data_IF_939853004019
#
_entry.id   IF_939853004019
#
_cell.length_a   1.000
_cell.length_b   1.000
_cell.length_c   1.000
_cell.angle_alpha   90.00
_cell.angle_beta   90.00
_cell.angle_gamma   90.00
#
_symmetry.space_group_name_H-M   'P 1'
#
loop_
_entity.id
_entity.type
_entity.pdbx_description
1 polymer ?
#
# COMPACT_ATOMS: atom_id res chain seq x y z
N UNK A 1 -16.32 -55.85 7.86
CA UNK A 1 -14.96 -56.22 8.40
C UNK A 1 -14.19 -54.89 8.49
N UNK A 2 -13.89 -54.46 10.11
CA UNK A 2 -13.07 -52.90 9.94
C UNK A 2 -11.87 -52.55 9.37
N UNK A 3 -11.66 -51.31 9.05
CA UNK A 3 -10.84 -51.43 7.92
C UNK A 3 -9.40 -51.63 9.10
N UNK A 4 -8.10 -52.00 9.19
CA UNK A 4 -7.07 -51.81 10.12
C UNK A 4 -6.41 -50.94 10.70
N UNK A 5 -6.73 -50.72 11.57
CA UNK A 5 -5.99 -49.29 12.78
C UNK A 5 -5.18 -48.39 12.14
N UNK A 6 -4.25 -48.96 11.53
CA UNK A 6 -3.05 -48.31 10.30
C UNK A 6 -3.95 -47.56 9.28
N UNK A 7 -4.42 -48.12 8.87
CA UNK A 7 -5.16 -47.30 7.74
C UNK A 7 -6.18 -46.33 7.93
N UNK A 8 -6.65 -46.64 9.19
CA UNK A 8 -7.31 -44.94 9.73
C UNK A 8 -6.46 -44.28 10.19
N UNK A 9 -5.21 -44.60 10.98
CA UNK A 9 -4.38 -43.17 10.79
C UNK A 9 -4.30 -43.04 9.65
N UNK A 10 -3.54 -43.55 8.57
CA UNK A 10 -2.77 -43.31 7.48
C UNK A 10 -4.15 -42.01 6.45
N UNK A 11 -5.22 -42.30 6.79
CA UNK A 11 -6.62 -41.50 6.43
C UNK A 11 -6.73 -39.79 7.34
N UNK A 12 -6.10 -40.58 8.46
CA UNK A 12 -6.39 -39.18 9.11
C UNK A 12 -5.17 -38.10 9.33
N UNK A 13 -3.97 -38.75 8.87
CA UNK A 13 -3.09 -38.19 8.62
C UNK A 13 -3.10 -37.06 7.30
N UNK A 14 -3.61 -38.24 6.01
CA UNK A 14 -3.42 -37.22 4.78
C UNK A 14 -4.55 -36.63 5.01
N UNK A 15 -5.77 -36.45 5.71
CA UNK A 15 -7.02 -35.28 6.01
C UNK A 15 -6.61 -33.81 6.70
N UNK A 16 -5.76 -34.30 7.58
CA UNK A 16 -4.71 -32.97 8.24
C UNK A 16 -4.02 -32.48 6.98
N UNK A 17 -3.22 -32.96 6.05
CA UNK A 17 -2.20 -32.76 5.14
C UNK A 17 -3.15 -32.01 4.09
N UNK A 18 -4.45 -32.14 3.38
CA UNK A 18 -5.22 -31.77 2.85
C UNK A 18 -5.61 -30.20 3.55
N UNK A 19 -5.68 -30.55 4.38
CA UNK A 19 -6.46 -29.37 5.33
C UNK A 19 -5.47 -28.04 5.70
N UNK A 20 -4.59 -28.27 6.15
CA UNK A 20 -3.20 -27.60 6.03
C UNK A 20 -2.93 -27.19 4.45
N UNK A 21 -2.89 -27.73 3.44
CA UNK A 21 -2.80 -27.11 2.23
C UNK A 21 -4.17 -26.09 1.61
N UNK A 22 -5.34 -26.45 2.15
CA UNK A 22 -6.35 -25.85 1.84
C UNK A 22 -5.96 -24.39 2.61
N UNK A 23 -5.67 -24.19 4.11
CA UNK A 23 -5.32 -23.41 4.81
C UNK A 23 -4.54 -21.96 3.94
N UNK A 24 -3.47 -22.96 3.53
CA UNK A 24 -2.12 -22.20 2.78
C UNK A 24 -2.67 -21.81 1.49
N UNK A 25 -3.52 -22.50 0.71
CA UNK A 25 -3.92 -21.55 -0.37
C UNK A 25 -5.17 -20.50 0.02
N UNK A 26 -5.84 -20.47 0.91
CA UNK A 26 -6.60 -19.52 1.39
C UNK A 26 -5.75 -18.09 1.58
N UNK A 27 -4.58 -18.34 2.36
CA UNK A 27 -3.63 -17.22 2.76
C UNK A 27 -2.82 -17.03 1.68
N UNK A 28 -2.57 -17.25 0.66
CA UNK A 28 -1.77 -16.91 -0.50
C UNK A 28 -2.55 -16.16 -0.86
N UNK A 29 -4.06 -16.30 -1.16
CA UNK A 29 -5.15 -15.85 -1.67
C UNK A 29 -5.35 -14.17 -1.18
N UNK A 30 -5.66 -14.24 -0.04
CA UNK A 30 -5.47 -13.16 1.01
C UNK A 30 -4.20 -11.92 0.76
N UNK A 31 -2.85 -12.74 1.00
CA UNK A 31 -1.99 -11.96 1.19
C UNK A 31 -2.11 -11.67 -0.71
N UNK A 32 -2.14 -12.51 -2.11
CA UNK A 32 -2.56 -11.43 -3.26
C UNK A 32 -3.45 -10.74 -3.25
N UNK A 33 -4.62 -10.46 -2.46
CA UNK A 33 -5.30 -9.31 -2.05
C UNK A 33 -4.91 -8.06 -1.45
N UNK A 34 -4.08 -8.27 -0.74
CA UNK A 34 -3.82 -7.32 0.26
C UNK A 34 -2.48 -7.00 -0.74
N UNK A 35 -1.38 -7.28 -1.71
CA UNK A 35 -0.69 -6.89 -2.42
C UNK A 35 -0.90 -5.80 -3.31
N UNK A 36 -2.10 -6.39 -4.52
CA UNK A 36 -3.06 -5.85 -4.82
C UNK A 36 -3.85 -4.41 -4.02
N UNK A 37 -4.04 -4.31 -3.14
CA UNK A 37 -4.36 -2.72 -2.51
C UNK A 37 -3.60 -2.30 -1.47
N UNK A 38 -2.47 -2.95 -1.40
CA UNK A 38 -0.91 -1.81 -1.34
C UNK A 38 -0.51 -1.15 -2.68
N UNK A 39 -0.56 -2.11 -3.95
CA UNK A 39 -0.30 -1.31 -4.95
C UNK A 39 -1.14 -0.07 -5.47
N UNK A 40 -2.72 -0.58 -5.23
CA UNK A 40 -3.48 0.50 -5.36
C UNK A 40 -3.49 1.89 -4.69
N UNK A 41 -3.31 1.68 -3.50
CA UNK A 41 -2.88 2.48 -2.77
C UNK A 41 -1.81 3.62 -2.86
N UNK A 42 -0.75 2.83 -3.19
CA UNK A 42 0.67 3.65 -3.63
C UNK A 42 0.43 4.73 -4.81
N UNK A 43 -0.07 3.79 -5.84
CA UNK A 43 0.05 4.76 -6.87
C UNK A 43 -1.67 5.85 -6.38
N UNK A 44 -2.59 5.58 -5.58
CA UNK A 44 -3.26 7.10 -5.28
C UNK A 44 -2.37 7.76 -4.66
N UNK A 45 -1.73 7.09 -3.85
CA UNK A 45 -0.48 7.93 -2.89
C UNK A 45 0.25 8.60 -4.21
N UNK A 46 0.57 7.98 -4.78
CA UNK A 46 1.70 8.86 -6.05
C UNK A 46 1.08 10.08 -6.70
N UNK A 47 -0.56 9.59 -7.21
CA UNK A 47 -1.34 10.76 -7.88
C UNK A 47 -1.89 12.07 -6.99
N UNK A 48 -2.40 11.80 -5.78
CA UNK A 48 -2.43 12.58 -4.58
C UNK A 48 -1.14 13.70 -4.74
N UNK A 49 -0.17 13.11 -4.39
CA UNK A 49 1.41 14.26 -4.52
C UNK A 49 1.30 14.84 -5.41
N UNK A 50 1.06 14.43 -6.78
CA UNK A 50 1.01 15.10 -7.67
C UNK A 50 0.17 16.12 -7.93
N UNK A 51 -1.03 15.68 -7.78
CA UNK A 51 -1.92 17.37 -7.68
C UNK A 51 -1.46 17.79 -6.78
N UNK A 52 -1.21 17.48 -5.10
CA UNK A 52 -1.07 18.81 -4.22
C UNK A 52 -0.04 19.42 -4.91
N UNK A 53 1.08 19.09 -5.67
CA UNK A 53 2.51 19.71 -6.16
C UNK A 53 2.10 20.58 -7.07
N UNK A 54 0.69 20.40 -8.10
CA UNK A 54 0.57 21.46 -9.05
C UNK A 54 -0.60 22.26 -8.41
N UNK A 55 -1.51 21.70 -7.52
CA UNK A 55 -1.88 22.94 -6.66
C UNK A 55 -0.87 23.87 -5.89
N UNK A 56 0.03 23.59 -5.19
CA UNK A 56 1.16 24.71 -4.80
C UNK A 56 1.75 25.31 -5.89
N UNK A 57 1.84 24.74 -7.10
CA UNK A 57 2.74 26.04 -7.95
C UNK A 57 1.56 26.38 -8.30
N UNK A 58 0.39 26.05 -8.98
CA UNK A 58 -0.57 27.02 -9.40
C UNK A 58 -0.89 28.11 -7.99
N UNK A 59 -0.79 27.88 -6.85
CA UNK A 59 -0.58 28.50 -5.84
C UNK A 59 0.53 29.82 -5.52
N UNK A 60 1.39 29.25 -5.66
CA UNK A 60 2.62 30.44 -5.68
C UNK A 60 2.49 31.33 -7.14
N UNK A 61 2.51 31.03 -8.50
CA UNK A 61 1.91 31.41 -9.15
C UNK A 61 0.89 32.61 -9.45
N UNK A 62 -0.31 32.06 -8.77
CA UNK A 62 -1.07 33.47 -8.29
C UNK A 62 -0.95 34.15 -7.15
N UNK A 63 0.39 34.13 -6.70
CA UNK A 63 0.86 35.40 -5.51
C UNK A 63 0.14 34.96 -4.32
N UNK A 64 -0.16 33.67 -3.84
CA UNK A 64 -0.32 33.85 -3.04
C UNK A 64 0.41 33.45 -1.42
N UNK A 65 0.62 33.55 -0.82
CA UNK A 65 1.88 33.89 0.44
C UNK A 65 2.17 32.63 0.59
N UNK A 66 3.57 32.60 0.48
CA UNK A 66 4.20 30.60 0.91
C UNK A 66 3.85 30.34 2.24
N UNK A 67 3.86 31.22 3.48
CA UNK A 67 3.12 30.73 4.34
C UNK A 67 1.94 30.36 4.78
N UNK A 68 0.78 30.84 3.88
CA UNK A 68 -0.41 30.16 3.69
C UNK A 68 -0.54 29.33 2.91
N UNK A 69 -0.15 28.84 1.53
CA UNK A 69 0.19 27.74 0.97
C UNK A 69 0.55 26.63 2.22
N UNK A 70 1.48 26.84 2.95
CA UNK A 70 2.11 25.50 3.60
C UNK A 70 1.30 25.24 4.56
N UNK A 71 0.42 26.10 5.04
CA UNK A 71 -0.94 25.99 6.16
C UNK A 71 -1.73 24.64 5.57
N UNK A 72 -2.44 25.47 4.56
CA UNK A 72 -3.52 24.93 3.60
C UNK A 72 -2.95 23.53 3.16
N UNK A 73 -1.87 23.34 2.80
CA UNK A 73 -1.26 21.50 2.04
C UNK A 73 -0.63 21.15 2.97
N UNK A 74 -1.28 21.51 4.53
CA UNK A 74 -0.53 20.81 5.48
C UNK A 74 1.24 20.48 5.63
N UNK A 75 1.98 21.36 4.73
CA UNK A 75 3.33 21.14 4.80
C UNK A 75 4.35 21.64 5.66
N UNK A 76 4.91 21.13 6.04
CA UNK A 76 6.09 22.37 6.41
C UNK A 76 6.65 23.33 5.66
N UNK A 77 6.80 24.49 6.30
CA UNK A 77 7.51 25.80 5.33
C UNK A 77 8.65 25.05 4.37
N UNK A 78 9.48 24.73 5.09
CA UNK A 78 11.06 24.24 4.41
C UNK A 78 10.65 23.50 3.50
N UNK A 79 9.73 22.19 3.65
CA UNK A 79 9.65 21.56 2.34
C UNK A 79 8.59 22.32 0.93
N UNK A 80 7.90 22.78 1.58
CA UNK A 80 7.43 24.02 0.79
C UNK A 80 8.02 24.52 -0.86
N UNK A 81 9.24 25.66 -0.02
CA UNK A 81 10.74 26.19 -0.40
C UNK A 81 11.13 25.07 -0.94
N UNK A 82 11.37 23.85 -1.01
CA UNK A 82 12.27 22.93 -1.48
C UNK A 82 11.62 22.41 -2.93
N UNK A 83 10.05 22.24 -2.99
CA UNK A 83 9.70 22.01 -3.93
C UNK A 83 9.08 23.09 -4.84
N UNK A 84 9.39 24.74 -4.66
CA UNK A 84 9.08 25.45 -5.58
C UNK A 84 10.41 26.01 -6.26
N UNK A 85 11.20 25.84 -5.60
CA UNK A 85 12.85 25.90 -6.04
C UNK A 85 13.40 25.13 -6.72
N UNK A 86 12.15 23.69 -7.04
CA UNK A 86 12.68 22.69 -7.81
C UNK A 86 13.55 21.53 -7.13
N UNK A 87 13.73 21.63 -5.91
CA UNK A 87 15.20 20.85 -5.08
C UNK A 87 14.76 19.45 -4.98
N UNK A 88 13.53 19.14 -5.32
CA UNK A 88 13.44 17.96 -4.49
C UNK A 88 14.34 16.46 -5.30
N UNK A 89 14.87 16.50 -4.18
CA UNK A 89 15.80 14.56 -5.03
C UNK A 89 15.07 13.26 -4.24
N UNK A 90 13.56 13.73 -4.50
CA UNK A 90 12.55 12.57 -4.18
C UNK A 90 12.05 11.83 -5.00
N UNK A 91 12.52 11.40 -6.10
CA UNK A 91 12.15 10.20 -6.87
C UNK A 91 12.34 8.88 -6.33
N UNK A 92 11.59 8.69 -5.06
CA UNK A 92 11.81 6.86 -4.28
C UNK A 92 10.25 6.79 -3.89
#
# INVERSE_FOLDING_TARGET
>A
MSDPEEVLQLRACRAEVEGIKKELDDARTQQAELEAKINSLLAKQREARKKRREAVLAADAAGVPRLRISKEVGMQRSNVYKLLEGDTADES
#
